data_IF_896249865802
#
_entry.id   IF_896249865802
#
_cell.length_a   1.000
_cell.length_b   1.000
_cell.length_c   1.000
_cell.angle_alpha   90.00
_cell.angle_beta   90.00
_cell.angle_gamma   90.00
#
_symmetry.space_group_name_H-M   'P 1'
#
loop_
_entity.id
_entity.type
_entity.pdbx_description
1 polymer ?
#
# COMPACT_ATOMS: atom_id res chain seq x y z
N UNK A 1 2.21 -7.79 -10.25
CA UNK A 1 2.56 -7.19 -8.81
C UNK A 1 2.99 -5.62 -9.02
N UNK A 2 2.07 -4.94 -8.22
CA UNK A 2 1.83 -3.33 -8.12
C UNK A 2 2.39 -3.16 -7.09
N UNK A 3 3.52 -2.13 -7.24
CA UNK A 3 3.78 -1.61 -5.77
C UNK A 3 3.27 -0.06 -5.69
N UNK A 4 2.68 0.49 -4.59
CA UNK A 4 2.63 1.51 -3.94
C UNK A 4 3.38 2.15 -3.34
N UNK A 5 3.95 3.51 -3.26
CA UNK A 5 4.69 4.02 -2.31
C UNK A 5 4.18 5.04 -1.56
N UNK A 6 4.44 4.75 -0.39
CA UNK A 6 3.57 6.01 0.92
C UNK A 6 4.04 7.31 0.91
N UNK A 7 3.71 8.41 0.18
CA UNK A 7 4.45 9.87 -0.03
C UNK A 7 3.12 10.72 0.54
N UNK A 8 3.58 12.05 0.66
CA UNK A 8 2.25 13.18 0.71
C UNK A 8 0.90 12.26 1.99
N UNK A 9 1.44 11.66 2.58
CA UNK A 9 0.41 11.20 3.38
C UNK A 9 -0.73 10.02 2.53
N UNK A 10 -0.69 9.74 1.56
CA UNK A 10 -1.28 8.97 0.70
C UNK A 10 -0.25 7.86 0.01
N UNK A 11 -1.01 6.87 -0.62
CA UNK A 11 -0.24 5.79 -1.60
C UNK A 11 -0.50 6.44 -3.38
N UNK A 12 0.93 6.23 -3.35
CA UNK A 12 0.99 6.65 -5.16
C UNK A 12 1.66 5.59 -5.90
N UNK A 13 1.37 5.38 -7.40
CA UNK A 13 1.81 4.50 -8.02
C UNK A 13 3.50 4.49 -8.09
N UNK A 14 4.52 3.52 -7.93
CA UNK A 14 5.60 3.45 -8.20
C UNK A 14 6.14 2.75 -9.02
N UNK A 15 6.45 3.51 -10.11
CA UNK A 15 7.25 2.76 -11.42
C UNK A 15 8.45 2.66 -11.11
N UNK A 16 9.19 1.61 -10.60
CA UNK A 16 10.49 1.07 -10.07
C UNK A 16 10.69 0.86 -8.60
N UNK A 17 12.16 1.75 -8.20
CA UNK A 17 12.09 1.08 -7.18
C UNK A 17 11.84 2.60 -6.35
N UNK A 18 10.81 1.87 -4.76
CA UNK A 18 10.56 3.18 -4.12
C UNK A 18 11.41 4.15 -3.45
N UNK A 19 11.02 5.17 -3.73
CA UNK A 19 11.68 6.54 -2.59
C UNK A 19 11.36 6.31 -1.69
N UNK A 20 10.25 5.99 -1.20
CA UNK A 20 9.97 5.86 0.54
C UNK A 20 9.94 4.92 1.49
N UNK A 21 10.70 4.81 1.97
CA UNK A 21 10.32 3.38 3.54
C UNK A 21 9.16 2.70 3.31
N UNK A 22 8.11 3.47 3.44
CA UNK A 22 6.51 2.80 3.89
C UNK A 22 5.99 1.84 1.77
N UNK A 23 5.69 1.21 1.78
CA UNK A 23 5.13 0.54 0.76
C UNK A 23 4.26 -0.40 0.82
N UNK A 24 3.29 -0.65 -0.21
CA UNK A 24 2.28 -1.23 -0.50
C UNK A 24 1.98 -2.28 -1.44
N UNK A 25 2.68 -3.22 -1.51
CA UNK A 25 2.66 -4.54 -2.84
C UNK A 25 1.13 -4.83 -3.24
N UNK A 26 0.65 -5.16 -4.03
CA UNK A 26 -0.69 -6.07 -4.35
C UNK A 26 -0.34 -6.61 -5.30
N UNK A 27 -0.30 -7.88 -4.87
CA UNK A 27 -0.32 -9.38 -5.05
C UNK A 27 -1.87 -9.95 -5.43
N UNK A 28 -1.92 -10.05 -6.69
CA UNK A 28 -2.96 -10.08 -7.48
C UNK A 28 -3.39 -12.02 -7.18
N UNK A 29 -2.07 -12.58 -7.43
CA UNK A 29 -2.41 -14.19 -7.52
C UNK A 29 -2.76 -14.93 -6.38
N UNK A 30 -2.11 -13.67 -4.75
CA UNK A 30 -2.17 -13.83 -3.38
C UNK A 30 -3.66 -13.93 -3.04
N UNK A 31 -4.19 -12.85 -3.66
CA UNK A 31 -5.11 -11.54 -3.39
C UNK A 31 -5.00 -10.87 -1.80
N UNK A 32 -3.98 -10.23 -2.19
CA UNK A 32 -2.77 -10.01 -0.72
C UNK A 32 -2.71 -8.44 -0.88
N UNK A 33 -2.72 -7.54 0.06
CA UNK A 33 -2.46 -6.44 0.25
C UNK A 33 -0.79 -6.29 1.31
N UNK A 34 0.02 -5.89 0.79
CA UNK A 34 0.85 -6.68 1.97
C UNK A 34 1.91 -5.10 2.24
N UNK A 35 1.32 -4.39 3.16
CA UNK A 35 2.27 -3.33 3.83
C UNK A 35 3.41 -3.20 4.54
N UNK A 36 4.13 -3.10 3.92
CA UNK A 36 5.53 -2.79 4.57
C UNK A 36 5.99 -1.59 5.43
N UNK A 37 5.70 -0.95 6.85
CA UNK A 37 6.28 0.24 7.67
C UNK A 37 7.54 -0.38 7.98
N UNK A 38 8.70 -0.26 7.62
CA UNK A 38 9.69 -0.11 8.78
C UNK A 38 10.05 0.63 9.85
N UNK A 39 10.77 -0.14 10.95
CA UNK A 39 10.83 -0.14 12.31
C UNK A 39 11.43 1.12 12.41
N UNK A 40 11.53 2.15 13.23
CA UNK A 40 11.85 3.31 13.23
C UNK A 40 10.80 4.47 12.49
N UNK A 41 10.01 4.01 12.12
CA UNK A 41 9.26 5.12 11.59
C UNK A 41 7.88 5.39 12.62
N UNK A 42 7.57 6.78 12.74
CA UNK A 42 6.86 7.38 13.82
C UNK A 42 5.34 6.47 13.55
N UNK A 43 4.83 6.25 15.53
CA UNK A 43 3.95 5.86 15.81
C UNK A 43 2.31 6.42 14.56
N UNK A 44 2.94 7.93 14.43
CA UNK A 44 1.51 8.54 13.57
C UNK A 44 1.72 8.08 12.28
N UNK A 45 3.01 8.15 11.84
CA UNK A 45 3.26 7.65 10.30
C UNK A 45 2.75 6.48 9.90
N UNK A 46 2.75 5.34 10.47
CA UNK A 46 2.23 4.10 10.87
C UNK A 46 1.02 3.77 10.99
N UNK A 47 0.56 4.46 11.66
CA UNK A 47 -1.09 4.84 11.55
C UNK A 47 -2.04 5.25 10.59
N UNK A 48 -0.74 6.28 9.97
CA UNK A 48 -1.71 6.90 8.92
C UNK A 48 -1.28 6.24 7.45
N UNK A 49 -0.72 5.19 7.36
CA UNK A 49 -0.50 4.01 6.42
C UNK A 49 -1.29 3.20 6.44
N UNK A 50 -1.39 2.76 7.58
CA UNK A 50 -2.61 1.49 7.89
C UNK A 50 -3.65 1.86 7.78
N UNK A 51 -4.56 2.96 7.93
CA UNK A 51 -5.42 3.64 7.62
C UNK A 51 -5.83 3.63 6.23
N UNK A 52 -5.45 4.19 5.22
CA UNK A 52 -5.04 4.09 3.57
C UNK A 52 -4.81 3.14 3.40
N UNK A 53 -4.20 1.86 3.74
CA UNK A 53 -3.93 0.61 3.03
C UNK A 53 -5.45 0.02 3.10
N UNK A 54 -5.81 0.00 4.78
CA UNK A 54 -7.80 -0.55 5.10
C UNK A 54 -8.54 0.31 4.11
N UNK A 55 -8.41 1.74 3.59
CA UNK A 55 -9.25 2.15 2.59
C UNK A 55 -9.32 1.21 1.37
N UNK A 56 -7.31 1.50 0.85
CA UNK A 56 -7.95 0.50 -0.52
C UNK A 56 -8.15 -1.04 -0.49
N UNK A 57 -8.06 -1.34 0.86
CA UNK A 57 -8.48 -2.82 1.02
C UNK A 57 -10.10 -2.74 0.80
N UNK A 58 -10.83 -1.84 1.76
CA UNK A 58 -12.00 -1.74 1.45
C UNK A 58 -12.90 -1.62 -0.26
N UNK A 59 -12.22 0.19 -0.63
CA UNK A 59 -12.91 0.70 -1.69
C UNK A 59 -11.78 0.43 -3.06
N UNK A 60 -10.70 -0.36 -2.95
CA UNK A 60 -9.73 -0.43 -3.99
C UNK A 60 -8.70 0.72 -4.38
N UNK A 61 -7.36 0.49 -4.84
CA UNK A 61 -6.81 1.98 -5.20
C UNK A 61 -6.97 1.34 -7.11
N UNK A 62 -7.34 3.13 -7.38
CA UNK A 62 -7.73 3.23 -8.39
C UNK A 62 -6.03 3.44 -9.61
N UNK A 63 -5.61 2.63 -10.14
CA UNK A 63 -4.70 2.79 -11.19
C UNK A 63 -4.86 3.67 -12.15
N UNK A 64 -3.72 4.27 -13.15
CA UNK A 64 -3.25 4.89 -14.19
C UNK A 64 -3.85 4.04 -15.15
N UNK A 65 -3.23 2.75 -14.97
CA UNK A 65 -3.33 2.03 -16.28
C UNK A 65 -4.54 0.67 -16.50
N UNK A 66 -4.78 0.57 -15.28
CA UNK A 66 -5.36 -0.71 -14.98
C UNK A 66 -6.82 -0.99 -13.83
N UNK A 67 -7.33 0.22 -14.10
CA UNK A 67 -8.67 0.29 -13.41
C UNK A 67 -7.95 -0.01 -11.88
N UNK A 68 -9.35 -0.36 -10.88
CA UNK A 68 -9.31 -0.20 -9.64
C UNK A 68 -8.63 -1.79 -9.01
N UNK A 69 -7.44 -1.55 -8.16
CA UNK A 69 -6.94 -3.43 -7.73
C UNK A 69 -7.13 -2.87 -6.00
N UNK A 70 -6.64 -4.15 -5.64
CA UNK A 70 -6.29 -4.71 -4.13
C UNK A 70 -8.22 -4.52 -3.54
N UNK A 71 -9.17 -4.18 -4.32
CA UNK A 71 -10.54 -4.40 -3.26
C UNK A 71 -10.82 -5.68 -2.91
N UNK A 72 -11.29 -5.65 -1.41
CA UNK A 72 -11.40 -7.49 -0.89
C UNK A 72 -10.21 -8.19 -0.36
N UNK A 73 -9.01 -7.59 -0.42
CA UNK A 73 -7.88 -8.35 -0.66
C UNK A 73 -7.67 -8.47 0.96
N UNK A 74 -6.89 -9.97 0.53
CA UNK A 74 -6.34 -9.37 2.29
C UNK A 74 -5.17 -8.56 2.73
N UNK A 75 -5.36 -7.91 3.48
CA UNK A 75 -4.29 -6.78 4.31
C UNK A 75 -3.27 -7.64 5.69
N UNK A 76 -2.32 -8.02 4.71
CA UNK A 76 -1.04 -7.97 5.80
C UNK A 76 -0.20 -6.86 6.05
N UNK A 77 0.31 -6.94 7.07
CA UNK A 77 1.28 -5.68 7.72
C UNK A 77 3.00 -6.58 7.85
N UNK A 78 3.12 -5.88 7.74
CA UNK A 78 5.08 -6.62 8.28
C UNK A 78 5.57 -5.31 7.99
N UNK A 79 6.69 -5.52 9.02
CA UNK A 79 7.75 -4.69 9.75
C UNK A 79 8.07 -4.60 10.81
#
# INVERSE_FOLDING_TARGET
MTILEYRDSRFHECTGEPTTPITLKVDDAQKKLILYVPNGVSMIERRAAERNARSIERSGFQTAKRGRIGRGYELVIEG
#
